data_IF_388591890231
#
_entry.id   IF_388591890231
#
_cell.length_a   1.000
_cell.length_b   1.000
_cell.length_c   1.000
_cell.angle_alpha   90.00
_cell.angle_beta   90.00
_cell.angle_gamma   90.00
#
_symmetry.space_group_name_H-M   'P 1'
#
loop_
_entity.id
_entity.type
_entity.pdbx_description
1 polymer ?
#
# COMPACT_ATOMS: atom_id res chain seq x y z
N UNK A 1 -26.14 19.07 -79.10
CA UNK A 1 -25.16 17.66 -78.23
C UNK A 1 -26.13 16.96 -77.42
N UNK A 2 -26.28 15.82 -77.39
CA UNK A 2 -27.23 14.54 -76.83
C UNK A 2 -26.42 14.27 -76.12
N UNK A 3 -26.65 14.97 -74.88
CA UNK A 3 -26.44 14.00 -73.02
C UNK A 3 -27.22 12.95 -73.03
N UNK A 4 -26.49 11.79 -73.21
CA UNK A 4 -27.24 10.44 -72.68
C UNK A 4 -27.30 10.56 -71.12
N UNK A 5 -28.32 10.01 -70.64
CA UNK A 5 -29.09 10.30 -69.36
C UNK A 5 -28.57 9.16 -68.57
N UNK A 6 -27.82 8.13 -69.17
CA UNK A 6 -27.48 6.52 -68.64
C UNK A 6 -26.22 6.92 -67.37
N UNK A 7 -25.41 7.92 -67.51
CA UNK A 7 -24.44 8.36 -66.51
C UNK A 7 -24.78 8.42 -65.69
N UNK A 8 -26.07 9.16 -66.05
CA UNK A 8 -26.27 10.36 -64.64
C UNK A 8 -27.03 9.15 -63.39
N UNK A 9 -28.01 7.96 -63.93
CA UNK A 9 -28.19 7.05 -63.57
C UNK A 9 -27.47 6.07 -62.62
N UNK A 10 -26.73 6.08 -63.30
CA UNK A 10 -25.59 5.26 -62.60
C UNK A 10 -24.62 5.73 -61.61
N UNK A 11 -24.59 7.30 -61.48
CA UNK A 11 -24.04 8.06 -60.29
C UNK A 11 -24.87 7.42 -59.71
N UNK A 12 -26.24 7.92 -59.61
CA UNK A 12 -26.99 8.21 -58.65
C UNK A 12 -27.47 6.70 -57.89
N UNK A 13 -27.06 5.61 -58.34
CA UNK A 13 -27.57 4.17 -58.25
C UNK A 13 -26.27 3.79 -57.06
N UNK A 14 -25.15 4.34 -57.69
CA UNK A 14 -23.69 4.14 -56.94
C UNK A 14 -24.03 5.02 -55.19
N UNK A 15 -24.11 6.09 -55.53
CA UNK A 15 -24.56 7.02 -54.28
C UNK A 15 -25.39 6.26 -53.15
N UNK A 16 -26.82 5.54 -53.88
CA UNK A 16 -27.53 4.95 -53.00
C UNK A 16 -27.08 4.01 -52.55
N UNK A 17 -26.09 3.20 -53.25
CA UNK A 17 -25.94 2.16 -52.23
C UNK A 17 -24.61 2.15 -51.54
N UNK A 18 -23.86 3.27 -51.63
CA UNK A 18 -22.69 4.20 -50.63
C UNK A 18 -23.88 3.95 -49.63
N UNK A 19 -24.67 4.88 -49.72
CA UNK A 19 -25.27 5.61 -48.31
C UNK A 19 -26.29 4.59 -47.57
N UNK A 20 -26.80 3.29 -48.08
CA UNK A 20 -26.71 1.86 -47.80
C UNK A 20 -25.96 1.19 -46.79
N UNK A 21 -24.22 1.39 -47.35
CA UNK A 21 -23.37 0.70 -46.68
C UNK A 21 -22.76 1.48 -45.28
N UNK A 22 -22.92 3.27 -45.64
CA UNK A 22 -23.03 4.17 -44.52
C UNK A 22 -24.22 3.75 -43.54
N UNK A 23 -25.28 3.67 -43.47
CA UNK A 23 -26.28 3.34 -42.74
C UNK A 23 -26.15 2.04 -41.76
N UNK A 24 -25.94 0.93 -42.38
CA UNK A 24 -25.98 -0.43 -42.17
C UNK A 24 -24.17 -0.61 -40.94
N UNK A 25 -23.31 0.19 -40.95
CA UNK A 25 -22.28 0.00 -40.27
C UNK A 25 -22.04 1.38 -38.92
N UNK A 26 -23.27 0.38 -38.48
CA UNK A 26 -23.59 0.66 -36.95
C UNK A 26 -22.66 -0.14 -35.83
N UNK A 27 -21.27 -0.12 -35.46
CA UNK A 27 -20.57 -0.99 -34.90
C UNK A 27 -21.69 -1.57 -33.53
N UNK A 28 -22.33 -2.07 -33.53
CA UNK A 28 -22.83 -2.80 -31.91
C UNK A 28 -21.50 -2.60 -30.92
N UNK A 29 -21.89 -1.03 -30.34
CA UNK A 29 -20.54 -0.95 -29.35
C UNK A 29 -20.88 -1.94 -28.40
N UNK A 30 -20.72 -2.65 -28.19
CA UNK A 30 -21.03 -4.10 -26.87
C UNK A 30 -20.44 -3.55 -25.29
N UNK A 31 -20.94 -2.61 -25.12
CA UNK A 31 -20.86 -2.00 -23.75
C UNK A 31 -21.45 -3.57 -23.10
N UNK A 32 -20.41 -3.86 -22.54
CA UNK A 32 -20.30 -4.94 -21.43
C UNK A 32 -20.40 -4.23 -20.36
N UNK A 33 -22.08 -4.20 -20.27
CA UNK A 33 -22.47 -3.23 -19.00
C UNK A 33 -22.79 -4.05 -18.48
N UNK A 34 -22.58 -4.78 -17.09
CA UNK A 34 -23.20 -5.80 -16.26
C UNK A 34 -23.26 -7.41 -16.44
N UNK A 35 -22.04 -8.11 -16.56
CA UNK A 35 -21.48 -8.99 -16.18
C UNK A 35 -21.28 -8.80 -14.88
N UNK A 36 -22.67 -8.86 -14.02
CA UNK A 36 -22.63 -8.76 -12.13
C UNK A 36 -21.64 -9.47 -11.92
N UNK A 37 -20.48 -9.24 -11.32
CA UNK A 37 -19.42 -10.02 -10.54
C UNK A 37 -19.96 -10.68 -9.26
N UNK A 38 -19.90 -11.40 -9.17
CA UNK A 38 -20.29 -12.44 -8.07
C UNK A 38 -18.89 -12.41 -7.02
N UNK A 39 -18.28 -11.14 -6.42
CA UNK A 39 -17.51 -11.34 -5.78
C UNK A 39 -17.55 -11.09 -4.43
N UNK A 40 -16.62 -12.00 -3.35
CA UNK A 40 -17.13 -12.09 -2.16
C UNK A 40 -15.60 -11.77 -1.56
N UNK A 41 -15.50 -10.25 -1.03
CA UNK A 41 -14.86 -10.09 -0.37
C UNK A 41 -14.35 -10.30 0.97
N UNK A 42 -13.52 -10.93 1.53
CA UNK A 42 -13.58 -11.74 3.14
C UNK A 42 -12.38 -10.41 3.74
N UNK A 43 -12.51 -9.98 4.17
CA UNK A 43 -11.21 -9.12 5.46
C UNK A 43 -11.01 -9.82 6.83
N UNK A 44 -9.93 -10.70 6.65
CA UNK A 44 -9.32 -11.36 7.87
C UNK A 44 -8.75 -10.29 8.89
N UNK A 45 -8.84 -9.84 9.58
CA UNK A 45 -7.93 -9.16 10.30
C UNK A 45 -7.58 -9.94 12.08
N UNK A 46 -6.23 -10.23 12.04
CA UNK A 46 -5.81 -11.31 13.10
C UNK A 46 -4.58 -9.82 13.99
N UNK A 47 -5.14 -10.00 15.52
CA UNK A 47 -4.03 -9.25 16.36
C UNK A 47 -3.75 -10.75 17.45
N UNK A 48 -2.67 -10.48 17.17
CA UNK A 48 -1.46 -11.30 18.25
C UNK A 48 -0.72 -10.17 19.54
N UNK A 49 -0.88 -10.71 20.69
CA UNK A 49 -0.57 -9.90 22.17
C UNK A 49 0.14 -10.80 22.54
N UNK A 50 1.52 -10.78 22.54
CA UNK A 50 2.78 -11.39 23.00
C UNK A 50 3.42 -10.31 24.39
N UNK A 51 3.83 -10.76 25.36
CA UNK A 51 4.32 -10.43 26.29
C UNK A 51 5.92 -10.39 26.18
N UNK A 52 6.75 -9.12 26.24
CA UNK A 52 8.09 -9.47 25.47
C UNK A 52 8.94 -10.35 27.14
N UNK A 53 9.75 -11.56 26.68
CA UNK A 53 10.18 -12.45 27.46
C UNK A 53 11.79 -11.64 27.77
N UNK A 54 12.14 -10.76 27.67
CA UNK A 54 13.45 -9.88 27.93
C UNK A 54 13.54 -8.49 28.07
N UNK A 55 13.64 -8.08 28.77
CA UNK A 55 14.32 -6.88 28.96
C UNK A 55 15.64 -6.27 29.63
N UNK A 56 16.24 -5.65 28.62
CA UNK A 56 17.86 -5.08 28.99
C UNK A 56 17.78 -4.17 29.66
N UNK A 57 18.34 -3.91 31.22
CA UNK A 57 18.24 -2.68 31.71
C UNK A 57 20.00 -2.82 32.12
N UNK A 58 20.14 -1.10 31.87
CA UNK A 58 21.43 -0.88 32.03
C UNK A 58 21.19 0.46 33.11
N UNK A 59 21.89 -0.39 34.26
CA UNK A 59 22.43 0.65 35.36
C UNK A 59 23.56 0.96 35.56
N UNK A 60 24.02 2.16 36.28
CA UNK A 60 25.32 2.89 36.56
C UNK A 60 25.18 4.01 37.59
N UNK A 61 26.15 3.57 38.44
CA UNK A 61 26.48 4.94 39.32
C UNK A 61 27.57 5.55 38.76
N UNK A 62 27.52 7.31 38.98
CA UNK A 62 28.81 8.44 38.65
C UNK A 62 28.55 8.94 40.64
N UNK A 63 30.06 9.17 40.55
CA UNK A 63 30.28 9.77 41.58
C UNK A 63 31.43 10.87 41.46
N UNK A 64 31.41 12.12 41.86
CA UNK A 64 32.17 12.91 41.44
C UNK A 64 32.96 13.36 43.04
N UNK A 65 34.18 13.34 42.98
CA UNK A 65 34.93 13.99 44.06
C UNK A 65 36.12 14.85 43.42
N UNK A 66 37.04 15.90 44.63
CA UNK A 66 38.35 16.46 43.78
C UNK A 66 39.20 15.62 43.86
N UNK A 67 39.69 14.57 44.64
CA UNK A 67 40.20 13.27 44.24
C UNK A 67 39.66 12.43 43.57
N UNK A 68 40.30 11.73 42.79
CA UNK A 68 39.91 10.93 41.72
C UNK A 68 40.10 9.65 42.69
N UNK A 69 40.80 9.10 43.49
CA UNK A 69 41.06 7.65 44.32
C UNK A 69 39.78 7.87 45.54
N UNK A 70 39.43 8.87 46.01
CA UNK A 70 38.32 9.05 46.45
C UNK A 70 36.83 8.70 46.11
N UNK A 71 36.42 9.07 44.96
CA UNK A 71 35.51 9.38 43.81
C UNK A 71 35.52 7.61 43.50
N UNK A 72 36.72 6.91 43.79
CA UNK A 72 36.63 5.36 43.04
C UNK A 72 35.84 4.84 44.17
N UNK A 73 36.24 5.33 45.05
CA UNK A 73 36.27 4.45 46.64
C UNK A 73 34.51 4.59 46.52
N UNK A 74 34.40 5.73 46.50
CA UNK A 74 32.79 6.29 46.86
C UNK A 74 31.70 5.44 45.96
N UNK A 75 32.14 5.64 44.55
CA UNK A 75 31.61 4.72 43.58
C UNK A 75 31.16 3.18 43.51
N UNK A 76 32.50 2.58 44.00
CA UNK A 76 32.28 1.26 44.71
C UNK A 76 31.21 0.66 45.22
N UNK A 77 31.79 1.29 46.42
CA UNK A 77 30.08 1.39 47.51
C UNK A 77 28.68 1.64 47.17
N UNK A 78 28.73 2.49 46.29
CA UNK A 78 27.60 2.70 45.41
C UNK A 78 27.16 1.82 45.06
N UNK A 79 27.68 0.99 44.00
CA UNK A 79 27.74 0.33 42.99
C UNK A 79 27.08 -0.98 43.53
N UNK A 80 27.78 -1.57 45.21
CA UNK A 80 27.74 -2.48 45.83
C UNK A 80 26.26 -2.39 46.46
N UNK A 81 26.00 -1.18 46.82
CA UNK A 81 24.44 -0.71 47.10
C UNK A 81 23.24 -1.48 46.58
N UNK A 82 23.58 -0.50 44.90
CA UNK A 82 22.80 -0.82 43.90
C UNK A 82 22.56 -2.49 43.72
N UNK A 83 23.69 -3.08 43.88
CA UNK A 83 23.59 -4.85 43.65
C UNK A 83 22.74 -5.33 44.88
N UNK A 84 23.33 -5.02 45.95
CA UNK A 84 22.61 -5.91 47.11
C UNK A 84 20.70 -5.50 47.09
N UNK A 85 20.35 -4.28 46.50
CA UNK A 85 19.47 -4.28 46.02
C UNK A 85 18.51 -4.85 44.79
N UNK A 86 19.25 -4.91 43.96
CA UNK A 86 18.64 -5.61 42.83
C UNK A 86 19.42 -7.02 43.42
N UNK A 87 19.96 -7.34 44.07
CA UNK A 87 19.86 -8.78 44.33
C UNK A 87 19.15 -9.52 45.52
N UNK A 88 18.18 -8.16 46.57
CA UNK A 88 17.36 -8.09 47.04
C UNK A 88 15.62 -8.71 46.62
N UNK A 89 15.86 -7.98 45.26
CA UNK A 89 14.60 -7.54 44.74
C UNK A 89 14.28 -9.48 43.65
N UNK A 90 14.85 -9.57 43.72
CA UNK A 90 15.30 -11.31 42.62
C UNK A 90 16.34 -12.00 43.62
#
# INVERSE_FOLDING_TARGET
MKISFAPFKLVLMVFALFAVIAIGANPALSAEEGRQRNNITVQGSSSVTVSPTIAYVNIGVTTFNKDATKAQSENAEKMDKVYKTLSSLG
#
